data_IF_424957149860
#
_entry.id   IF_424957149860
#
_cell.length_a   1.000
_cell.length_b   1.000
_cell.length_c   1.000
_cell.angle_alpha   90.00
_cell.angle_beta   90.00
_cell.angle_gamma   90.00
#
_symmetry.space_group_name_H-M   'P 1'
#
loop_
_entity.id
_entity.type
_entity.pdbx_description
1 polymer ?
#
# COMPACT_ATOMS: atom_id res chain seq x y z
N UNK A 1 11.83 17.48 10.45
CA UNK A 1 11.49 16.54 11.24
C UNK A 1 10.28 16.16 10.54
N UNK A 2 9.05 17.04 9.64
CA UNK A 2 7.95 16.44 9.17
C UNK A 2 7.72 15.30 7.99
N UNK A 3 8.83 15.37 6.99
CA UNK A 3 9.73 14.73 6.40
C UNK A 3 9.88 13.10 6.51
N UNK A 4 10.27 13.29 7.91
CA UNK A 4 11.13 12.20 8.00
C UNK A 4 9.62 11.02 8.90
N UNK A 5 8.81 11.77 9.55
CA UNK A 5 7.19 10.67 9.34
C UNK A 5 6.54 10.61 8.36
N UNK A 6 6.77 10.73 7.66
CA UNK A 6 6.06 11.07 6.31
C UNK A 6 6.49 9.98 5.69
N UNK A 7 8.13 9.59 5.79
CA UNK A 7 8.68 8.66 5.32
C UNK A 7 8.41 7.05 6.26
N UNK A 8 8.74 7.44 7.35
CA UNK A 8 8.00 5.92 8.18
C UNK A 8 6.51 5.71 7.98
N UNK A 9 5.86 6.82 8.06
CA UNK A 9 4.57 5.92 7.57
C UNK A 9 4.33 5.48 5.61
N UNK A 10 5.16 5.95 4.85
CA UNK A 10 4.97 4.88 3.59
C UNK A 10 6.12 3.69 4.22
N UNK A 11 6.83 4.08 4.91
CA UNK A 11 7.22 2.45 5.51
C UNK A 11 6.37 1.85 5.80
N UNK A 12 5.31 1.96 6.67
CA UNK A 12 4.62 1.38 7.55
C UNK A 12 3.32 1.14 6.21
N UNK A 13 3.14 1.81 5.49
CA UNK A 13 2.29 1.36 4.67
C UNK A 13 3.27 -0.18 3.80
N UNK A 14 4.04 0.02 3.25
CA UNK A 14 4.97 -1.22 2.32
C UNK A 14 4.74 -2.43 3.07
N UNK A 15 5.08 -1.79 4.50
CA UNK A 15 5.53 -3.67 5.82
C UNK A 15 3.63 -3.87 5.96
N UNK A 16 2.81 -3.10 6.10
CA UNK A 16 1.71 -3.70 6.16
C UNK A 16 1.16 -4.32 4.85
N UNK A 17 1.06 -3.91 3.84
CA UNK A 17 1.25 -4.57 2.52
C UNK A 17 1.84 -6.27 2.72
N UNK A 18 3.06 -5.99 2.76
CA UNK A 18 3.44 -7.52 3.02
C UNK A 18 2.77 -8.59 3.98
N UNK A 19 2.54 -7.96 5.17
CA UNK A 19 2.09 -8.39 6.73
C UNK A 19 1.06 -9.03 6.12
N UNK A 20 0.02 -8.61 5.17
CA UNK A 20 -1.52 -8.89 4.55
C UNK A 20 -1.31 -10.48 3.74
N UNK A 21 -0.01 -10.71 3.18
CA UNK A 21 0.15 -11.41 2.45
C UNK A 21 0.74 -12.46 3.34
N UNK A 22 1.69 -12.47 4.58
CA UNK A 22 1.71 -13.69 5.55
C UNK A 22 0.87 -14.11 6.31
N UNK A 23 0.22 -13.22 6.77
CA UNK A 23 -0.97 -13.78 7.64
C UNK A 23 -2.60 -13.10 7.04
N UNK A 24 -2.59 -14.52 6.29
CA UNK A 24 -4.06 -14.76 5.67
C UNK A 24 -4.92 -14.45 5.89
N UNK A 25 -5.19 -14.51 7.20
CA UNK A 25 -6.39 -14.27 8.64
C UNK A 25 -6.69 -13.01 8.30
N UNK A 26 -5.40 -11.57 8.45
CA UNK A 26 -5.80 -10.59 8.63
C UNK A 26 -5.54 -9.59 7.76
N UNK A 27 -5.98 -10.47 6.18
CA UNK A 27 -5.22 -9.65 5.04
C UNK A 27 -6.21 -8.13 4.73
N UNK A 28 -7.40 -8.12 4.94
CA UNK A 28 -8.90 -7.34 4.72
C UNK A 28 -7.84 -6.51 6.04
N UNK A 29 -8.11 -6.28 6.97
CA UNK A 29 -7.75 -5.55 8.17
C UNK A 29 -6.51 -4.78 7.79
N UNK A 30 -5.03 -5.64 7.67
CA UNK A 30 -4.18 -5.16 7.43
C UNK A 30 -4.33 -4.13 6.01
N UNK A 31 -4.41 -4.58 5.19
CA UNK A 31 -4.81 -3.62 3.50
C UNK A 31 -5.43 -2.44 3.57
N UNK A 32 -6.85 -2.66 4.40
CA UNK A 32 -7.29 -1.39 4.91
C UNK A 32 -6.89 -0.40 5.93
N UNK A 33 -6.05 -0.76 6.72
CA UNK A 33 -5.21 -0.11 7.76
C UNK A 33 -3.81 0.74 6.61
N UNK A 34 -3.47 0.53 5.58
CA UNK A 34 -2.20 0.00 4.80
C UNK A 34 -3.40 1.58 3.60
N UNK A 35 -4.50 1.21 3.63
CA UNK A 35 -5.45 2.13 3.07
C UNK A 35 -5.84 3.72 3.99
N UNK A 36 -5.86 3.60 5.00
CA UNK A 36 -5.87 4.78 5.77
C UNK A 36 -4.73 5.61 5.90
N UNK A 37 -3.75 4.59 6.43
CA UNK A 37 -2.04 5.44 6.15
C UNK A 37 -2.16 6.06 4.71
N UNK A 38 -2.10 5.77 3.64
CA UNK A 38 -2.15 5.96 2.49
C UNK A 38 -3.18 7.31 2.48
N UNK A 39 -4.34 7.30 2.49
CA UNK A 39 -5.40 8.38 2.23
C UNK A 39 -4.42 9.65 3.60
N UNK A 40 -3.99 9.21 4.79
CA UNK A 40 -3.46 10.44 5.64
C UNK A 40 -2.02 10.97 4.89
N UNK A 41 -1.52 10.08 4.18
CA UNK A 41 -0.32 10.41 2.97
C UNK A 41 -0.68 11.87 2.02
N UNK A 42 -1.46 11.21 1.78
CA UNK A 42 -2.40 12.58 0.11
C UNK A 42 -2.50 13.69 0.70
N UNK A 43 -3.38 13.23 2.16
CA UNK A 43 -4.13 14.79 2.32
C UNK A 43 -2.48 15.67 3.11
N UNK A 44 -1.89 15.15 3.85
CA UNK A 44 -0.67 16.02 4.30
C UNK A 44 0.46 16.26 2.84
N UNK A 45 0.46 15.70 1.52
CA UNK A 45 0.74 15.75 0.67
C UNK A 45 1.15 17.34 -0.16
N UNK A 46 0.09 18.35 0.49
CA UNK A 46 0.03 19.60 0.19
C UNK A 46 1.13 20.41 0.14
N UNK A 47 2.07 19.66 1.47
CA UNK A 47 2.88 20.35 2.40
C UNK A 47 4.56 19.28 1.97
N UNK A 48 4.78 18.80 1.54
CA UNK A 48 5.38 17.85 1.12
C UNK A 48 5.21 17.47 -0.71
N UNK A 49 5.68 17.92 -1.75
CA UNK A 49 5.79 17.35 -3.40
C UNK A 49 6.68 16.56 -3.30
N UNK A 50 7.72 15.70 -2.79
CA UNK A 50 8.54 14.79 -2.46
C UNK A 50 8.26 13.42 -2.83
N UNK A 51 6.97 13.07 -2.47
CA UNK A 51 6.55 11.46 -2.35
C UNK A 51 5.80 11.33 -3.37
N UNK A 52 6.14 10.40 -4.33
CA UNK A 52 5.70 9.67 -5.11
C UNK A 52 3.98 8.93 -4.67
N UNK A 53 2.91 9.72 -5.09
CA UNK A 53 1.78 9.39 -4.41
C UNK A 53 0.89 8.65 -5.11
N UNK A 54 1.28 8.10 -6.65
CA UNK A 54 1.15 7.85 -7.27
C UNK A 54 0.45 6.08 -6.77
N UNK A 55 1.30 5.47 -6.15
CA UNK A 55 1.70 4.23 -5.51
C UNK A 55 0.92 4.13 -4.19
N UNK A 56 0.36 5.29 -3.88
CA UNK A 56 -0.43 5.44 -2.66
C UNK A 56 -1.92 5.66 -3.43
N UNK A 57 -1.97 5.68 -4.32
CA UNK A 57 -3.40 5.25 -5.00
C UNK A 57 -4.02 3.92 -5.72
N UNK A 58 -3.23 3.38 -6.15
CA UNK A 58 -2.91 2.36 -6.57
C UNK A 58 -3.21 1.30 -5.71
N UNK A 59 -2.48 1.56 -4.55
CA UNK A 59 -2.72 0.64 -3.09
C UNK A 59 -4.26 0.71 -2.95
N UNK A 60 -4.80 2.14 -3.11
CA UNK A 60 -6.77 1.89 -2.75
C UNK A 60 -7.38 1.76 -3.66
N UNK A 61 -6.70 1.95 -4.75
CA UNK A 61 -7.20 0.70 -6.14
C UNK A 61 -7.67 -0.62 -5.88
N UNK A 62 -6.08 -0.87 -5.96
CA UNK A 62 -6.04 -3.05 -5.00
C UNK A 62 -6.49 -3.27 -4.35
N UNK A 63 -7.04 -2.33 -3.31
CA UNK A 63 -8.08 -2.71 -2.22
C UNK A 63 -9.38 -2.90 -2.61
N UNK A 64 -10.07 -2.04 -3.17
CA UNK A 64 -11.42 -1.96 -3.66
C UNK A 64 -11.31 -3.61 -4.67
N UNK A 65 -10.15 -3.61 -6.10
CA UNK A 65 -9.91 -4.76 -6.40
C UNK A 65 -9.82 -6.07 -5.66
N UNK A 66 -9.47 -6.01 -4.09
CA UNK A 66 -9.50 -7.38 -3.54
C UNK A 66 -10.56 -7.05 -2.85
N UNK A 67 -12.15 -6.94 -2.64
CA UNK A 67 -12.99 -6.68 -1.97
C UNK A 67 -14.23 -7.33 -3.10
N UNK A 68 -13.86 -6.69 -4.53
CA UNK A 68 -14.13 -7.30 -5.89
C UNK A 68 -13.96 -9.03 -5.82
N UNK A 69 -12.57 -9.10 -6.12
CA UNK A 69 -12.35 -10.06 -6.48
C UNK A 69 -13.17 -11.56 -5.13
N UNK A 70 -12.78 -10.92 -3.97
CA UNK A 70 -13.72 -11.56 -2.84
C UNK A 70 -15.32 -11.72 -3.24
N UNK A 71 -16.03 -10.94 -3.68
CA UNK A 71 -17.39 -10.87 -3.96
C UNK A 71 -17.81 -11.90 -5.25
N UNK A 72 -16.75 -12.21 -5.67
CA UNK A 72 -17.30 -12.99 -7.24
C UNK A 72 -17.01 -14.16 -7.32
N UNK A 73 -16.52 -14.88 -5.85
CA UNK A 73 -16.38 -16.21 -5.76
C UNK A 73 -14.90 -16.59 -7.01
N UNK A 74 -13.74 -17.18 -5.98
CA UNK A 74 -12.54 -16.38 -6.35
C UNK A 74 -12.18 -17.39 -7.81
N UNK A 75 -11.86 -16.78 -8.83
CA UNK A 75 -11.19 -17.18 -10.01
C UNK A 75 -9.41 -17.02 -9.70
N UNK A 76 -8.45 -18.56 -9.21
CA UNK A 76 -7.10 -18.25 -8.94
C UNK A 76 -6.43 -17.42 -9.80
N UNK A 77 -6.76 -17.32 -10.53
CA UNK A 77 -5.93 -16.30 -11.56
C UNK A 77 -6.08 -14.54 -11.24
N UNK A 78 -7.45 -14.53 -10.85
CA UNK A 78 -7.64 -12.82 -10.42
C UNK A 78 -7.06 -12.49 -9.00
N UNK A 79 -6.84 -13.80 -7.93
CA UNK A 79 -5.97 -13.63 -6.54
C UNK A 79 -4.56 -13.92 -7.03
N UNK A 80 -4.08 -14.10 -8.25
CA UNK A 80 -2.09 -14.66 -8.66
C UNK A 80 -2.50 -13.24 -8.68
N UNK A 81 -3.45 -12.57 -9.98
CA UNK A 81 -2.89 -10.95 -10.09
C UNK A 81 -2.87 -9.94 -9.07
N UNK A 82 -3.81 -10.35 -8.17
CA UNK A 82 -3.56 -9.55 -7.15
C UNK A 82 -2.37 -9.69 -5.85
N UNK A 83 -1.64 -10.68 -5.86
CA UNK A 83 -0.83 -10.54 -5.24
C UNK A 83 0.49 -10.33 -5.67
N UNK A 84 1.05 -10.40 -7.43
CA UNK A 84 1.89 -9.87 -8.19
C UNK A 84 1.64 -7.88 -8.00
N UNK A 85 0.43 -7.59 -8.20
CA UNK A 85 0.14 -6.12 -7.90
C UNK A 85 0.94 -5.69 -6.13
N UNK A 86 0.26 -6.46 -5.52
CA UNK A 86 0.11 -6.16 -4.15
C UNK A 86 2.14 -6.17 -4.01
N UNK A 87 2.71 -7.03 -4.09
CA UNK A 87 3.85 -7.14 -4.00
C UNK A 87 4.97 -6.11 -4.79
N UNK A 88 4.74 -5.67 -5.68
CA UNK A 88 4.85 -4.70 -6.73
C UNK A 88 5.20 -3.59 -5.96
N UNK A 89 3.72 -2.87 -5.48
CA UNK A 89 3.39 -1.97 -4.93
C UNK A 89 3.94 -1.81 -3.02
N UNK A 90 3.99 -2.95 -2.74
CA UNK A 90 4.39 -2.97 -1.29
C UNK A 90 6.01 -2.62 -1.59
N UNK A 91 6.93 -3.26 -2.72
CA UNK A 91 8.67 -3.26 -2.67
C UNK A 91 8.87 -1.47 -3.16
N UNK A 92 7.85 -1.20 -4.46
CA UNK A 92 7.76 0.08 -4.53
C UNK A 92 7.70 1.01 -3.40
N UNK A 93 7.02 1.20 -2.57
CA UNK A 93 6.73 2.05 -1.20
C UNK A 93 7.68 1.88 -0.12
N UNK A 94 8.17 0.57 -0.37
CA UNK A 94 9.36 0.40 1.16
C UNK A 94 10.65 1.11 0.14
N UNK A 95 11.24 0.88 -0.96
CA UNK A 95 12.09 1.59 -1.87
C UNK A 95 12.28 2.91 -1.75
N UNK A 96 11.23 3.31 -2.17
CA UNK A 96 10.72 5.13 -2.33
C UNK A 96 11.00 5.85 -0.61
N UNK A 97 10.34 4.94 0.29
CA UNK A 97 10.93 5.43 1.67
C UNK A 97 12.45 5.35 2.03
N UNK A 98 13.68 4.54 1.64
CA UNK A 98 15.19 4.58 1.70
C UNK A 98 15.60 5.43 0.27
N UNK A 99 15.07 5.39 -0.92
CA UNK A 99 15.68 5.86 -2.46
C UNK A 99 15.82 8.27 -2.16
N UNK A 100 15.35 8.55 -1.58
CA UNK A 100 15.50 9.52 -0.98
C UNK A 100 16.74 10.40 -0.36
N UNK A 101 17.46 9.24 -0.34
CA UNK A 101 18.98 10.07 0.28
C UNK A 101 19.79 10.45 -1.29
N UNK A 102 19.30 11.74 -1.47
CA UNK A 102 20.13 12.31 -2.54
C UNK A 102 20.02 13.98 -2.69
#
# INVERSE_FOLDING_TARGET
>A
MMIRRMKKMQLLCGILLILQLVCFQWMIPFHFLAVLLSIIIIINQRWFKVIQLQYHFYLIGLYFYRLWVLSIESFYFLDLIYVVFCLYIAIMLILFSFHCIL
#
